data_IF_874635039082
#
_entry.id   IF_874635039082
#
_cell.length_a   1.000
_cell.length_b   1.000
_cell.length_c   1.000
_cell.angle_alpha   90.00
_cell.angle_beta   90.00
_cell.angle_gamma   90.00
#
_symmetry.space_group_name_H-M   'P 1'
#
loop_
_entity.id
_entity.type
_entity.pdbx_description
1 polymer ?
#
# COMPACT_ATOMS: atom_id res chain seq x y z
N UNK A 1 -5.93 12.20 10.52
CA UNK A 1 -4.91 11.04 11.16
C UNK A 1 -4.26 10.36 10.28
N UNK A 2 -3.02 10.44 10.31
CA UNK A 2 -1.86 9.33 9.45
C UNK A 2 -2.95 9.26 7.70
N UNK A 3 -1.70 10.36 7.05
CA UNK A 3 -1.08 10.31 5.35
C UNK A 3 -0.60 9.36 5.13
N UNK A 4 -0.28 8.12 5.25
CA UNK A 4 0.75 6.97 5.34
C UNK A 4 1.01 7.00 3.50
N UNK A 5 -0.37 7.68 2.82
CA UNK A 5 0.46 7.14 1.20
C UNK A 5 -0.65 8.68 0.68
N UNK A 6 0.73 9.57 0.31
CA UNK A 6 0.70 11.11 0.37
C UNK A 6 0.26 11.33 -1.27
N UNK A 7 -0.77 10.42 -1.85
CA UNK A 7 -1.57 10.55 -3.08
C UNK A 7 -1.87 12.18 -3.71
N UNK A 8 -3.28 12.55 -2.63
CA UNK A 8 -3.48 14.05 -2.54
C UNK A 8 -2.15 15.16 -2.72
N UNK A 9 -0.83 15.17 -1.87
CA UNK A 9 0.03 16.12 -1.97
C UNK A 9 0.70 15.95 -3.61
N UNK A 10 1.21 14.75 -3.72
CA UNK A 10 1.92 14.60 -5.48
C UNK A 10 0.63 15.22 -6.12
N UNK A 11 -0.65 15.03 -6.27
CA UNK A 11 -1.37 16.06 -7.09
C UNK A 11 -1.58 17.18 -6.82
N UNK A 12 -1.44 17.90 -5.82
CA UNK A 12 -1.58 19.46 -5.50
C UNK A 12 -0.40 19.89 -6.11
N UNK A 13 1.03 19.30 -5.81
CA UNK A 13 1.90 19.31 -6.64
C UNK A 13 2.20 19.23 -8.25
N UNK A 14 1.37 19.09 -8.88
CA UNK A 14 1.22 19.13 -10.54
C UNK A 14 1.96 17.81 -10.73
N UNK A 15 1.79 16.66 -10.42
CA UNK A 15 2.00 15.57 -10.99
C UNK A 15 0.67 15.49 -11.76
N UNK A 16 1.07 15.01 -12.84
CA UNK A 16 0.02 14.52 -14.26
C UNK A 16 -0.07 13.18 -14.10
N UNK A 17 1.13 12.21 -13.41
CA UNK A 17 1.30 10.76 -13.40
C UNK A 17 1.75 10.58 -12.16
N UNK A 18 1.00 9.58 -10.99
CA UNK A 18 1.37 9.64 -10.21
C UNK A 18 1.45 7.68 -10.06
N UNK A 19 2.64 7.31 -9.51
CA UNK A 19 3.38 5.81 -8.93
C UNK A 19 3.35 5.72 -7.31
N UNK A 20 2.50 5.09 -7.06
CA UNK A 20 1.94 4.85 -5.69
C UNK A 20 2.94 3.49 -5.27
N UNK A 21 3.86 3.06 -4.84
CA UNK A 21 4.65 2.39 -4.41
C UNK A 21 4.39 2.00 -2.93
N UNK A 22 3.56 0.87 -2.72
CA UNK A 22 3.00 0.43 -1.41
C UNK A 22 3.49 -0.96 -0.69
N UNK A 23 3.25 -1.09 0.36
CA UNK A 23 3.82 -2.35 1.22
C UNK A 23 2.86 -3.42 1.32
N UNK A 24 1.74 -3.45 0.93
CA UNK A 24 1.32 -4.84 0.88
C UNK A 24 0.00 -4.72 1.50
N UNK A 25 -0.12 -3.58 2.81
CA UNK A 25 -1.23 -3.30 3.64
C UNK A 25 -2.42 -2.54 3.17
N UNK A 26 -2.54 -2.46 1.74
CA UNK A 26 -4.08 -2.30 1.08
C UNK A 26 -4.52 -3.22 0.65
N UNK A 27 -3.86 -4.24 0.54
CA UNK A 27 -4.09 -5.74 -0.78
C UNK A 27 -4.13 -6.62 0.38
N UNK A 28 -3.92 -6.62 1.53
CA UNK A 28 -4.17 -7.31 2.69
C UNK A 28 -5.50 -8.03 3.11
N UNK A 29 -5.93 -8.66 3.18
CA UNK A 29 -7.58 -9.16 3.99
C UNK A 29 -7.76 -8.49 5.17
N UNK A 30 -8.20 -7.82 5.83
CA UNK A 30 -9.20 -7.44 6.78
C UNK A 30 -9.60 -8.50 7.82
N UNK A 31 -9.09 -9.35 8.63
CA UNK A 31 -9.46 -10.38 9.65
C UNK A 31 -9.97 -9.85 10.89
N UNK A 32 -11.40 -10.40 11.08
CA UNK A 32 -12.25 -10.43 12.54
C UNK A 32 -10.86 -10.40 13.63
N UNK A 33 -10.82 -8.97 14.28
CA UNK A 33 -10.05 -8.71 15.44
C UNK A 33 -10.51 -9.81 16.68
N UNK A 34 -9.70 -10.50 17.10
CA UNK A 34 -10.10 -11.90 18.45
C UNK A 34 -9.00 -11.10 19.93
N UNK A 35 -8.78 -10.33 19.48
CA UNK A 35 -8.00 -9.17 20.67
C UNK A 35 -7.42 -7.94 20.95
N UNK A 36 -7.89 -7.07 21.98
CA UNK A 36 -7.69 -5.47 22.22
C UNK A 36 -6.70 -4.77 20.62
N UNK A 37 -5.12 -5.79 20.60
CA UNK A 37 -3.88 -4.97 19.91
C UNK A 37 -4.93 -5.48 18.60
N UNK A 38 -5.71 -6.22 17.94
CA UNK A 38 -5.78 -6.75 16.50
C UNK A 38 -7.02 -5.28 16.76
N UNK A 39 -7.83 -4.90 17.37
CA UNK A 39 -8.83 -4.05 17.08
C UNK A 39 -8.42 -2.45 17.03
N UNK A 40 -7.09 -2.50 17.77
CA UNK A 40 -6.11 -1.09 17.12
C UNK A 40 -5.61 -1.35 15.99
N UNK A 41 -4.85 -2.23 15.61
CA UNK A 41 -4.52 -2.60 14.16
C UNK A 41 -5.47 -2.29 13.12
N UNK A 42 -6.75 -3.54 12.68
CA UNK A 42 -7.58 -3.21 12.22
C UNK A 42 -8.49 -1.79 12.37
N UNK A 43 -8.78 -1.17 13.13
CA UNK A 43 -9.50 0.27 13.08
C UNK A 43 -8.09 1.26 12.84
N UNK A 44 -6.63 0.98 12.63
CA UNK A 44 -5.59 1.72 12.09
C UNK A 44 -5.90 1.68 10.83
N UNK A 45 -5.40 -0.07 10.42
CA UNK A 45 -5.87 0.14 8.68
C UNK A 45 -6.91 0.73 8.13
N UNK A 46 -8.11 -0.04 8.13
CA UNK A 46 -9.26 0.80 8.45
C UNK A 46 -9.53 2.13 8.04
N UNK A 47 -8.61 3.26 8.72
CA UNK A 47 -8.77 4.90 8.65
C UNK A 47 -7.89 4.68 7.55
N UNK A 48 -6.76 3.96 7.39
CA UNK A 48 -5.37 4.30 6.12
C UNK A 48 -5.74 4.02 5.02
N UNK A 49 -6.45 3.01 4.88
CA UNK A 49 -7.27 2.64 3.46
C UNK A 49 -8.03 3.62 3.21
N UNK A 50 -9.20 4.03 4.29
CA UNK A 50 -10.65 4.94 4.01
C UNK A 50 -9.76 6.05 3.65
N UNK A 51 -8.89 6.95 4.42
CA UNK A 51 -8.07 7.69 3.55
C UNK A 51 -7.41 7.94 2.10
N UNK A 52 -6.84 6.93 1.88
CA UNK A 52 -6.37 6.89 0.40
C UNK A 52 -6.72 6.41 -0.38
N UNK A 53 -8.27 5.90 -0.22
CA UNK A 53 -8.94 5.38 -1.32
C UNK A 53 -9.77 6.74 -1.59
N UNK A 54 -9.93 7.60 -0.69
CA UNK A 54 -11.22 9.13 -0.40
C UNK A 54 -10.19 9.92 -1.79
N UNK A 55 -8.79 10.24 -1.22
CA UNK A 55 -7.76 10.84 -1.95
C UNK A 55 -7.94 10.18 -3.45
N UNK A 56 -7.71 9.04 -3.74
CA UNK A 56 -7.67 7.99 -5.12
C UNK A 56 -9.30 8.62 -6.08
N UNK A 57 -10.26 8.73 -5.24
CA UNK A 57 -11.65 9.20 -5.65
C UNK A 57 -11.39 11.03 -5.98
N UNK A 58 -10.89 11.46 -5.69
CA UNK A 58 -10.72 12.76 -5.25
C UNK A 58 -9.75 13.24 -6.56
N UNK A 59 -9.12 12.34 -6.92
CA UNK A 59 -8.23 12.70 -8.26
C UNK A 59 -8.88 13.53 -9.40
N UNK A 60 -8.42 14.89 -9.50
CA UNK A 60 -8.75 15.10 -10.70
C UNK A 60 -8.60 14.46 -11.92
N UNK A 61 -9.78 14.74 -12.48
CA UNK A 61 -9.56 13.77 -14.83
C UNK A 61 -8.16 14.69 -15.11
N UNK A 62 -7.31 13.57 -15.67
CA UNK A 62 -6.60 13.79 -16.54
C UNK A 62 -5.03 13.35 -15.80
N UNK A 63 -5.72 13.21 -14.36
CA UNK A 63 -4.19 12.77 -13.80
C UNK A 63 -4.35 11.34 -14.14
N UNK A 64 -3.02 10.54 -14.30
CA UNK A 64 -3.00 9.09 -13.71
C UNK A 64 -2.53 8.62 -12.80
N UNK A 65 -3.13 7.82 -12.39
CA UNK A 65 -2.78 7.30 -10.89
C UNK A 65 -2.04 5.57 -10.88
N UNK A 66 -1.13 5.13 -10.94
CA UNK A 66 -0.56 3.60 -10.91
C UNK A 66 -0.44 3.32 -9.73
N UNK A 67 -1.06 2.25 -8.81
CA UNK A 67 -1.30 1.60 -7.97
C UNK A 67 -0.41 0.41 -8.04
N UNK A 68 0.91 0.51 -7.89
CA UNK A 68 1.83 -0.63 -7.91
C UNK A 68 1.68 -1.85 -6.68
N UNK A 69 1.42 -2.92 -7.67
CA UNK A 69 1.53 -4.29 -6.93
C UNK A 69 2.39 -4.65 -6.25
N UNK A 70 2.06 -5.22 -4.48
CA UNK A 70 3.31 -5.59 -3.63
C UNK A 70 3.91 -6.39 -3.77
N UNK A 71 3.10 -7.76 -5.05
CA UNK A 71 3.11 -9.49 -4.94
C UNK A 71 2.84 -9.69 -3.82
N UNK A 72 2.15 -9.54 -2.77
CA UNK A 72 1.53 -10.34 -1.91
C UNK A 72 2.29 -10.14 -0.80
N UNK A 73 1.61 -10.58 0.63
CA UNK A 73 2.53 -11.02 1.76
C UNK A 73 3.65 -12.07 1.66
N UNK A 74 4.44 -11.79 2.17
CA UNK A 74 5.84 -13.08 2.58
C UNK A 74 5.42 -13.39 4.36
N UNK A 75 5.36 -15.04 3.97
CA UNK A 75 5.80 -15.48 5.94
C UNK A 75 6.31 -14.71 6.68
N UNK A 76 5.38 -14.49 7.97
CA UNK A 76 6.08 -13.94 8.78
C UNK A 76 5.55 -12.36 9.12
N UNK A 77 5.42 -11.56 7.76
CA UNK A 77 4.37 -10.63 7.56
C UNK A 77 3.39 -10.49 8.84
N UNK A 78 2.79 -11.11 9.53
CA UNK A 78 1.67 -10.79 9.98
C UNK A 78 2.03 -10.30 11.60
N UNK A 79 3.57 -10.58 11.73
CA UNK A 79 4.19 -10.36 13.35
C UNK A 79 4.54 -8.90 13.39
N UNK A 80 3.87 -8.48 14.41
CA UNK A 80 4.23 -6.96 15.15
C UNK A 80 5.78 -6.60 15.18
N UNK A 81 6.42 -7.49 15.31
CA UNK A 81 7.68 -7.30 14.95
C UNK A 81 8.46 -7.92 13.57
N UNK A 82 7.67 -8.32 12.89
CA UNK A 82 8.02 -8.52 11.40
C UNK A 82 9.25 -7.42 10.38
N UNK A 83 9.33 -5.33 11.10
CA UNK A 83 9.72 -5.04 10.74
C UNK A 83 11.12 -5.07 11.08
N UNK A 84 11.42 -6.08 11.85
CA UNK A 84 12.71 -6.54 12.51
C UNK A 84 13.64 -7.59 11.69
N UNK A 85 12.86 -8.39 10.65
CA UNK A 85 13.10 -9.19 9.92
C UNK A 85 13.51 -8.82 9.01
N UNK A 86 15.69 -8.76 8.57
CA UNK A 86 16.23 -7.68 7.83
C UNK A 86 16.70 -9.16 6.42
N UNK A 87 16.35 -10.48 7.42
CA UNK A 87 16.53 -11.37 6.19
C UNK A 87 15.58 -11.77 5.16
N UNK A 88 14.47 -11.27 5.13
CA UNK A 88 13.63 -11.40 4.15
C UNK A 88 13.58 -10.16 3.10
N UNK A 89 14.23 -9.10 3.83
CA UNK A 89 14.32 -7.71 2.93
C UNK A 89 14.58 -8.05 1.42
N UNK A 90 15.84 -8.47 0.76
CA UNK A 90 16.03 -9.07 -0.89
C UNK A 90 14.74 -9.44 -1.29
N UNK A 91 13.67 -10.45 -0.68
CA UNK A 91 13.06 -10.99 -1.26
C UNK A 91 11.53 -10.74 -1.36
N UNK A 92 11.59 -9.42 -0.45
CA UNK A 92 9.87 -8.64 -0.72
C UNK A 92 10.42 -7.54 -1.60
N UNK A 93 12.09 -7.11 -1.61
CA UNK A 93 12.43 -6.29 -2.85
C UNK A 93 12.11 -7.17 -4.40
N UNK A 94 12.76 -7.97 -4.55
CA UNK A 94 12.56 -8.91 -6.20
C UNK A 94 10.91 -9.34 -5.94
N UNK A 95 10.35 -9.60 -5.06
CA UNK A 95 8.66 -10.06 -5.19
C UNK A 95 8.34 -8.28 -5.99
N UNK A 96 8.27 -7.34 -4.92
CA UNK A 96 7.35 -6.02 -5.51
C UNK A 96 8.13 -5.81 -6.83
N UNK A 97 9.29 -5.55 -7.41
CA UNK A 97 10.16 -5.53 -8.28
C UNK A 97 9.09 -5.96 -9.35
N UNK A 98 8.98 -7.87 -9.56
CA UNK A 98 8.67 -7.88 -10.15
C UNK A 98 6.92 -7.95 -10.92
N UNK A 99 6.02 -7.67 -9.36
CA UNK A 99 4.83 -7.20 -9.56
C UNK A 99 4.81 -6.06 -10.32
N UNK A 100 5.43 -5.12 -9.84
CA UNK A 100 5.48 -3.79 -10.26
C UNK A 100 5.48 -3.78 -12.02
N UNK A 101 6.16 -4.24 -12.11
CA UNK A 101 7.45 -4.68 -13.66
C UNK A 101 5.95 -5.12 -14.63
N UNK A 102 5.49 -6.22 -14.04
CA UNK A 102 4.53 -7.04 -14.92
C UNK A 102 3.35 -5.81 -15.18
N UNK A 103 2.67 -5.43 -14.04
CA UNK A 103 1.74 -4.38 -14.20
C UNK A 103 1.93 -3.42 -15.27
N UNK A 104 3.15 -2.86 -15.18
CA UNK A 104 3.22 -1.90 -15.64
C UNK A 104 3.92 -2.36 -17.29
N UNK A 105 4.34 -3.37 -17.47
CA UNK A 105 4.41 -4.07 -19.12
C UNK A 105 2.39 -4.05 -19.26
N UNK A 106 2.10 -4.91 -18.38
CA UNK A 106 0.49 -4.63 -18.90
C UNK A 106 -0.41 -3.48 -19.43
N UNK A 107 0.34 -2.64 -18.49
CA UNK A 107 -0.31 -1.32 -18.26
C UNK A 107 -0.03 -0.12 -19.51
N UNK A 108 0.67 -0.56 -20.34
CA UNK A 108 1.77 0.37 -21.59
C UNK A 108 0.53 -0.16 -23.15
#
# INVERSE_FOLDING_TARGET
>A
MVDSIPLGEAVRRGASTVYVLQVGRIEEPLTAPTTPADVARVTFEISRRHRFFRELDDVPDGVVVHVLPSGGPVPGDEKLTSFRRLDATRRRIDQSYRAAARYLADSA
#
